data_IF_843600770672
#
_entry.id   IF_843600770672
#
_cell.length_a   1.000
_cell.length_b   1.000
_cell.length_c   1.000
_cell.angle_alpha   90.00
_cell.angle_beta   90.00
_cell.angle_gamma   90.00
#
_symmetry.space_group_name_H-M   'P 1'
#
loop_
_entity.id
_entity.type
_entity.pdbx_description
1 polymer ?
#
# COMPACT_ATOMS: atom_id res chain seq x y z
N UNK A 1 -7.23 8.19 -21.01
CA UNK A 1 -7.59 8.30 -19.60
C UNK A 1 -7.02 7.01 -18.75
N UNK A 2 -6.23 7.30 -17.96
CA UNK A 2 -5.35 5.98 -17.36
C UNK A 2 -6.51 6.01 -16.17
N UNK A 3 -7.20 4.67 -16.15
CA UNK A 3 -7.89 4.24 -15.15
C UNK A 3 -6.81 3.49 -13.65
N UNK A 4 -5.69 4.53 -13.36
CA UNK A 4 -5.05 4.52 -12.56
C UNK A 4 -5.44 5.00 -11.03
N UNK A 5 -6.01 5.94 -10.98
CA UNK A 5 -6.35 6.64 -9.43
C UNK A 5 -7.15 5.64 -8.63
N UNK A 6 -8.04 4.92 -9.02
CA UNK A 6 -9.13 4.13 -8.24
C UNK A 6 -8.03 3.18 -7.83
N UNK A 7 -7.16 2.49 -8.35
CA UNK A 7 -6.15 1.05 -8.38
C UNK A 7 -5.32 1.40 -7.18
N UNK A 8 -4.46 3.07 -7.12
CA UNK A 8 -3.41 2.90 -6.38
C UNK A 8 -4.05 3.15 -4.86
N UNK A 9 -5.21 4.16 -5.05
CA UNK A 9 -5.82 4.40 -3.56
C UNK A 9 -6.23 2.94 -2.45
N UNK A 10 -6.77 2.03 -3.59
CA UNK A 10 -6.87 0.49 -2.83
C UNK A 10 -5.57 -0.01 -2.32
N UNK A 11 -4.32 -0.16 -2.80
CA UNK A 11 -3.09 -0.26 -2.31
C UNK A 11 -2.43 0.88 -1.35
N UNK A 12 -2.56 1.97 -1.18
CA UNK A 12 -2.18 2.71 -0.47
C UNK A 12 -2.86 2.88 1.28
N UNK A 13 -4.04 2.28 0.95
CA UNK A 13 -4.56 1.96 2.21
C UNK A 13 -4.32 0.18 2.71
N UNK A 14 -3.74 -0.33 1.91
CA UNK A 14 -2.64 -1.91 2.09
C UNK A 14 -1.74 -1.64 2.63
N UNK A 15 -1.29 -0.68 2.49
CA UNK A 15 0.17 0.03 2.43
C UNK A 15 -0.35 0.83 4.24
N UNK A 16 -0.86 1.24 4.41
CA UNK A 16 -1.14 2.11 5.77
C UNK A 16 -1.45 0.98 6.62
N UNK A 17 -2.40 -0.13 6.04
CA UNK A 17 -2.81 -1.30 7.13
C UNK A 17 -1.48 -2.07 7.76
N UNK A 18 -0.92 -2.31 6.40
CA UNK A 18 0.93 -3.36 7.28
C UNK A 18 1.75 -2.30 7.89
N UNK A 19 1.83 -0.42 7.12
CA UNK A 19 2.62 0.32 8.70
C UNK A 19 1.78 -0.03 10.16
N UNK A 20 0.41 -0.14 10.25
CA UNK A 20 -0.24 0.19 11.32
C UNK A 20 -0.02 -1.07 11.92
N UNK A 21 0.05 -2.36 11.39
CA UNK A 21 0.45 -4.13 11.71
C UNK A 21 1.95 -4.14 12.34
N UNK A 22 2.96 -3.25 11.66
CA UNK A 22 4.34 -3.38 11.94
C UNK A 22 4.25 -2.20 13.46
N UNK A 23 3.83 -1.11 13.29
CA UNK A 23 3.82 -0.36 14.61
C UNK A 23 3.44 -0.91 15.64
N UNK A 24 2.08 -1.87 15.53
CA UNK A 24 1.43 -2.71 16.91
C UNK A 24 2.54 -3.75 16.89
N UNK A 25 3.63 -4.24 16.43
CA UNK A 25 4.72 -5.25 16.35
C UNK A 25 3.67 -6.33 16.00
N UNK A 26 2.89 -6.73 14.98
CA UNK A 26 1.48 -7.54 14.45
C UNK A 26 2.91 -7.91 13.32
N UNK A 27 3.55 -8.47 13.81
CA UNK A 27 4.58 -9.40 12.55
C UNK A 27 4.33 -10.25 11.46
N UNK A 28 3.30 -11.25 11.95
CA UNK A 28 2.95 -12.12 11.12
C UNK A 28 1.78 -11.92 10.17
N UNK A 29 0.94 -11.06 10.88
CA UNK A 29 0.09 -10.18 10.20
C UNK A 29 0.25 -9.11 9.16
N UNK A 30 1.20 -8.70 9.38
CA UNK A 30 1.93 -7.65 8.39
C UNK A 30 2.54 -8.49 7.61
N UNK A 31 3.63 -9.58 7.43
CA UNK A 31 3.80 -10.41 6.72
C UNK A 31 2.99 -10.81 5.60
N UNK A 32 1.76 -11.20 6.10
CA UNK A 32 0.68 -11.70 5.29
C UNK A 32 -0.07 -10.27 4.41
N UNK A 33 -0.03 -8.92 4.95
CA UNK A 33 -0.67 -8.22 3.91
C UNK A 33 0.47 -7.46 3.11
N UNK A 34 1.97 -7.86 3.50
CA UNK A 34 3.23 -7.20 3.06
C UNK A 34 3.40 -8.43 1.27
N UNK A 35 2.85 -9.59 1.77
CA UNK A 35 3.09 -10.68 0.49
C UNK A 35 1.67 -10.49 -0.79
N UNK A 36 0.96 -9.65 -0.41
CA UNK A 36 -0.61 -9.74 -0.90
C UNK A 36 -0.52 -8.09 -1.93
N UNK A 37 0.74 -7.59 -1.13
CA UNK A 37 1.09 -6.36 -2.06
C UNK A 37 2.38 -6.36 -3.07
N UNK A 38 3.17 -7.07 -2.50
CA UNK A 38 4.28 -7.38 -3.14
C UNK A 38 3.94 -8.66 -4.41
N UNK A 39 2.84 -9.21 -4.49
CA UNK A 39 2.43 -9.74 -5.39
C UNK A 39 1.31 -8.76 -6.74
N UNK A 40 1.27 -8.25 -6.05
CA UNK A 40 -0.13 -7.42 -6.92
C UNK A 40 0.16 -5.84 -7.47
N UNK A 41 1.62 -5.85 -6.97
CA UNK A 41 2.29 -4.19 -7.63
C UNK A 41 2.58 -4.55 -8.63
N UNK A 42 3.80 -5.42 -9.13
CA UNK A 42 3.60 -5.49 -10.58
C UNK A 42 2.63 -5.35 -11.56
N UNK A 43 1.84 -6.26 -10.91
CA UNK A 43 0.63 -6.55 -12.24
C UNK A 43 -0.10 -5.14 -12.18
N UNK A 44 0.17 -4.43 -11.52
CA UNK A 44 -0.61 -3.10 -11.99
C UNK A 44 0.67 -1.78 -12.19
N UNK A 45 1.07 -2.17 -12.67
CA UNK A 45 2.77 -1.24 -13.24
C UNK A 45 2.96 -0.19 -11.80
N UNK A 46 2.53 -0.79 -10.33
CA UNK A 46 3.11 -0.05 -9.13
C UNK A 46 4.51 -0.26 -8.73
N UNK A 47 4.80 0.41 -7.85
CA UNK A 47 5.67 0.03 -6.64
C UNK A 47 5.80 0.51 -5.52
N UNK A 48 6.56 -0.06 -3.92
CA UNK A 48 6.29 0.44 -3.42
C UNK A 48 6.45 1.85 -3.05
N UNK A 49 7.32 2.08 -3.84
CA UNK A 49 7.52 4.03 -3.65
C UNK A 49 6.51 5.12 -3.92
N UNK A 50 5.89 4.10 -5.22
CA UNK A 50 4.33 4.88 -5.77
C UNK A 50 3.45 4.72 -4.56
N UNK A 51 3.66 3.76 -3.53
CA UNK A 51 2.57 3.85 -2.77
C UNK A 51 2.96 4.97 -1.26
N UNK A 52 4.26 4.86 -1.24
CA UNK A 52 4.95 5.50 -0.37
C UNK A 52 4.45 6.75 -0.19
N UNK A 53 5.02 7.32 -1.92
CA UNK A 53 4.36 8.68 -2.43
C UNK A 53 3.03 9.30 -1.40
N UNK A 54 2.40 8.06 -2.48
CA UNK A 54 0.71 8.90 -2.67
C UNK A 54 0.20 8.40 -1.26
N UNK A 55 0.67 7.73 -0.12
CA UNK A 55 0.16 7.75 1.14
C UNK A 55 1.03 8.71 1.94
N UNK A 56 2.10 9.61 1.71
CA UNK A 56 2.62 10.78 2.38
C UNK A 56 1.34 12.01 1.44
N UNK A 57 0.89 12.04 0.44
CA UNK A 57 0.28 13.83 -0.25
C UNK A 57 -0.82 13.51 -0.10
N UNK A 58 -1.20 12.41 0.44
CA UNK A 58 -2.93 12.72 1.43
C UNK A 58 -3.08 13.67 2.33
N UNK A 59 -3.50 14.73 2.28
CA UNK A 59 -3.55 15.47 3.44
C UNK A 59 -4.37 15.03 4.50
N UNK A 60 -3.49 15.25 5.68
CA UNK A 60 -4.05 15.09 7.15
C UNK A 60 -5.51 15.68 7.32
N UNK A 61 -6.51 15.19 6.71
CA UNK A 61 -7.61 15.72 6.85
C UNK A 61 -8.74 15.61 8.12
#
# INVERSE_FOLDING_TARGET
MTNSTPTILIWVNQYKKYQQLIEQGLSDEASGVKREIDEALPLIDLTWKDLEQAASDEPIS
#
